data_IF_898949954314
#
_entry.id   IF_898949954314
#
_cell.length_a   1.000
_cell.length_b   1.000
_cell.length_c   1.000
_cell.angle_alpha   90.00
_cell.angle_beta   90.00
_cell.angle_gamma   90.00
#
_symmetry.space_group_name_H-M   'P 1'
#
loop_
_entity.id
_entity.type
_entity.pdbx_description
1 polymer ?
#
# COMPACT_ATOMS: atom_id res chain seq x y z
N UNK A 1 -32.54 -2.10 -10.30
CA UNK A 1 -31.66 -1.05 -8.86
C UNK A 1 -31.03 -2.64 -8.15
N UNK A 2 -29.83 -2.54 -8.29
CA UNK A 2 -29.09 -3.49 -7.69
C UNK A 2 -28.17 -3.09 -6.61
N UNK A 3 -28.34 -3.44 -5.53
CA UNK A 3 -27.58 -2.79 -4.22
C UNK A 3 -26.93 -3.99 -3.41
N UNK A 4 -26.14 -4.49 -4.24
CA UNK A 4 -25.26 -5.91 -3.09
C UNK A 4 -23.65 -5.53 -4.26
N UNK A 5 -22.93 -4.71 -3.73
CA UNK A 5 -21.25 -4.81 -3.28
C UNK A 5 -20.84 -3.88 -2.14
N UNK A 6 -21.36 -3.80 -1.05
CA UNK A 6 -20.61 -3.16 0.05
C UNK A 6 -20.19 -3.73 1.21
N UNK A 7 -20.65 -5.06 1.26
CA UNK A 7 -20.90 -6.14 2.34
C UNK A 7 -19.36 -7.18 2.55
N UNK A 8 -18.85 -7.04 1.28
CA UNK A 8 -17.33 -7.96 1.13
C UNK A 8 -16.51 -7.42 1.60
N UNK A 9 -16.34 -6.29 2.22
CA UNK A 9 -14.74 -6.07 2.63
C UNK A 9 -14.54 -5.89 4.22
N UNK A 10 -15.95 -5.53 4.65
CA UNK A 10 -15.99 -5.69 6.40
C UNK A 10 -15.63 -7.25 6.54
N UNK A 11 -15.97 -8.10 6.02
CA UNK A 11 -15.54 -9.15 6.36
C UNK A 11 -14.61 -9.76 6.65
N UNK A 12 -13.86 -9.82 5.89
CA UNK A 12 -12.32 -10.18 5.19
C UNK A 12 -11.48 -9.04 6.28
N UNK A 13 -11.57 -7.85 6.66
CA UNK A 13 -10.65 -7.69 7.73
C UNK A 13 -11.22 -7.96 9.71
N UNK A 14 -12.43 -8.04 9.35
CA UNK A 14 -12.55 -8.98 10.66
C UNK A 14 -12.75 -10.55 10.75
N UNK A 15 -12.05 -11.02 9.72
CA UNK A 15 -11.65 -12.78 9.84
C UNK A 15 -10.26 -12.88 10.19
N UNK A 16 -9.22 -11.53 9.46
CA UNK A 16 -8.42 -11.52 9.75
C UNK A 16 -7.55 -11.13 11.27
N UNK A 17 -8.78 -9.94 11.87
CA UNK A 17 -8.64 -9.70 13.31
C UNK A 17 -8.98 -10.98 14.63
N UNK A 18 -9.97 -11.46 14.22
CA UNK A 18 -10.63 -12.49 14.80
C UNK A 18 -9.77 -13.69 14.84
N UNK A 19 -9.14 -14.34 13.48
CA UNK A 19 -8.33 -15.45 13.86
C UNK A 19 -6.66 -15.03 14.12
N UNK A 20 -6.13 -14.07 14.28
CA UNK A 20 -5.09 -13.24 14.79
C UNK A 20 -4.76 -12.68 16.11
N UNK A 21 -5.90 -12.00 16.38
CA UNK A 21 -6.08 -11.65 17.81
C UNK A 21 -6.63 -12.17 18.95
N UNK A 22 -7.21 -13.34 19.19
CA UNK A 22 -8.37 -13.55 19.59
C UNK A 22 -8.10 -15.21 20.02
N UNK A 23 -6.96 -16.19 19.54
CA UNK A 23 -6.54 -17.26 20.06
C UNK A 23 -4.97 -17.18 20.35
N UNK A 24 -4.64 -17.36 22.12
CA UNK A 24 -3.60 -17.41 22.55
C UNK A 24 -3.71 -19.05 22.80
N UNK A 25 -2.31 -19.56 21.81
CA UNK A 25 -2.35 -21.13 22.21
C UNK A 25 -0.81 -20.55 21.53
N UNK A 26 0.02 -20.90 22.86
CA UNK A 26 1.54 -20.65 22.26
C UNK A 26 2.48 -22.08 21.87
N UNK A 27 3.53 -22.33 22.32
CA UNK A 27 4.82 -21.27 22.24
C UNK A 27 5.66 -20.77 21.04
N UNK A 28 5.96 -19.60 21.06
CA UNK A 28 7.47 -19.51 19.89
C UNK A 28 7.75 -20.23 19.12
N UNK A 29 7.37 -20.25 17.56
CA UNK A 29 8.24 -20.56 16.76
C UNK A 29 8.17 -19.15 15.74
N UNK A 30 9.43 -18.32 15.19
CA UNK A 30 9.02 -17.75 14.34
C UNK A 30 8.45 -17.73 13.07
N UNK A 31 7.69 -16.72 12.86
CA UNK A 31 6.42 -16.85 11.82
C UNK A 31 7.40 -17.77 10.69
N UNK A 32 7.56 -18.46 10.25
CA UNK A 32 7.76 -19.33 8.87
C UNK A 32 7.27 -18.38 8.14
N UNK A 33 8.01 -17.48 7.03
CA UNK A 33 8.08 -16.52 6.13
C UNK A 33 7.31 -17.11 5.02
N UNK A 34 7.61 -18.43 4.49
CA UNK A 34 6.91 -19.57 3.34
C UNK A 34 5.51 -19.51 3.76
N UNK A 35 4.88 -19.72 4.83
CA UNK A 35 3.75 -20.32 5.58
C UNK A 35 3.00 -18.74 5.70
N UNK A 36 3.60 -17.19 5.98
CA UNK A 36 3.16 -16.55 5.23
C UNK A 36 2.60 -16.17 3.64
N UNK A 37 3.35 -16.12 3.00
CA UNK A 37 3.40 -16.12 1.58
C UNK A 37 2.73 -17.42 0.88
N UNK A 38 2.43 -18.23 1.61
CA UNK A 38 1.39 -19.46 1.34
C UNK A 38 -0.24 -18.73 1.62
N UNK A 39 -0.09 -18.22 2.93
CA UNK A 39 -1.47 -17.68 3.39
C UNK A 39 -2.12 -17.21 2.38
N UNK A 40 -0.99 -15.81 2.45
CA UNK A 40 -1.25 -14.75 1.02
C UNK A 40 -1.74 -14.70 -0.32
N UNK A 41 -0.53 -15.90 -0.95
CA UNK A 41 -1.23 -16.66 -1.96
C UNK A 41 -2.24 -17.18 -2.32
N UNK A 42 -2.67 -18.15 -1.04
CA UNK A 42 -4.13 -18.21 -0.82
C UNK A 42 -5.44 -17.53 -0.77
N UNK A 43 -4.88 -16.35 -0.55
CA UNK A 43 -5.95 -15.38 -0.59
C UNK A 43 -6.17 -14.62 -1.22
N UNK A 44 -4.89 -14.72 -2.35
CA UNK A 44 -5.35 -13.72 -3.48
C UNK A 44 -5.71 -14.35 -4.83
N UNK A 45 -6.97 -14.25 -4.71
CA UNK A 45 -7.77 -14.29 -6.05
C UNK A 45 -7.75 -13.04 -6.82
N UNK A 46 -7.07 -12.94 -8.20
CA UNK A 46 -6.97 -11.81 -8.94
C UNK A 46 -6.72 -10.38 -8.84
N UNK A 47 -5.98 -10.01 -7.90
CA UNK A 47 -5.25 -8.92 -7.65
C UNK A 47 -3.98 -8.54 -6.62
N UNK A 48 -3.53 -9.79 -6.72
CA UNK A 48 -2.05 -10.08 -5.87
C UNK A 48 -1.53 -9.96 -6.58
N UNK A 49 -0.80 -10.34 -8.21
CA UNK A 49 0.08 -10.47 -9.12
C UNK A 49 0.99 -9.39 -8.73
N UNK A 50 0.97 -8.01 -8.50
CA UNK A 50 1.64 -7.23 -8.29
C UNK A 50 2.21 -7.18 -6.22
N UNK A 51 1.55 -7.75 -5.65
CA UNK A 51 2.17 -8.29 -4.22
C UNK A 51 3.12 -9.07 -4.31
N UNK A 52 2.89 -10.13 -4.93
CA UNK A 52 3.53 -11.05 -4.62
C UNK A 52 5.12 -11.24 -5.06
N UNK A 53 5.27 -10.43 -6.45
CA UNK A 53 6.54 -10.03 -6.96
C UNK A 53 7.35 -8.75 -5.76
N UNK A 54 6.59 -7.78 -5.00
CA UNK A 54 7.04 -6.80 -4.09
C UNK A 54 7.12 -7.88 -2.74
N UNK A 55 6.50 -8.55 -2.62
CA UNK A 55 6.95 -9.08 -1.19
C UNK A 55 8.28 -10.01 -1.50
N UNK A 56 8.45 -10.60 -2.29
CA UNK A 56 9.60 -11.47 -2.49
C UNK A 56 10.84 -10.49 -3.00
N UNK A 57 10.37 -9.93 -4.02
CA UNK A 57 11.57 -8.77 -3.88
C UNK A 57 12.62 -7.94 -2.72
N UNK A 58 11.48 -7.50 -2.24
CA UNK A 58 11.97 -7.08 -0.47
C UNK A 58 11.99 -7.77 0.05
N UNK A 59 12.26 -9.25 0.37
CA UNK A 59 11.83 -9.99 1.53
C UNK A 59 11.22 -10.46 2.65
N UNK A 60 9.74 -9.98 2.66
CA UNK A 60 9.12 -9.49 3.76
C UNK A 60 8.37 -10.89 4.22
N UNK A 61 8.83 -11.74 5.76
CA UNK A 61 8.11 -12.70 6.01
C UNK A 61 7.66 -12.18 6.70
N UNK A 62 6.84 -11.34 7.75
CA UNK A 62 6.05 -11.03 8.63
C UNK A 62 5.02 -10.29 8.24
N UNK A 63 4.04 -9.87 9.14
CA UNK A 63 2.80 -8.58 8.94
C UNK A 63 3.93 -7.31 9.34
N UNK A 64 5.01 -7.33 10.61
CA UNK A 64 5.70 -6.47 10.83
C UNK A 64 6.42 -5.84 9.54
N UNK A 65 7.26 -6.83 9.04
CA UNK A 65 8.25 -6.69 8.31
C UNK A 65 7.21 -5.54 6.76
N UNK A 66 6.13 -6.41 6.40
CA UNK A 66 5.26 -5.18 5.48
C UNK A 66 4.80 -3.94 5.64
N UNK A 67 4.53 -3.66 7.48
CA UNK A 67 3.95 -2.28 7.77
C UNK A 67 5.57 -1.64 8.22
N UNK A 68 6.74 -2.28 8.13
CA UNK A 68 7.91 -1.74 8.05
C UNK A 68 8.25 -0.76 6.47
N UNK A 69 8.37 -2.22 5.63
CA UNK A 69 8.60 -1.54 4.67
C UNK A 69 7.34 -0.84 3.63
N UNK A 70 5.82 -1.02 4.41
CA UNK A 70 5.54 0.30 3.77
C UNK A 70 5.50 1.19 4.22
N UNK A 71 6.07 1.49 5.33
CA UNK A 71 6.55 2.72 5.70
C UNK A 71 7.84 3.52 5.40
N UNK A 72 8.77 2.44 4.98
CA UNK A 72 9.80 2.77 4.31
C UNK A 72 9.77 3.20 2.60
N UNK A 73 8.92 2.64 1.83
CA UNK A 73 8.21 3.23 1.03
C UNK A 73 7.77 4.20 0.92
N UNK A 74 7.31 4.87 1.52
CA UNK A 74 6.84 6.11 2.20
C UNK A 74 7.76 6.68 1.80
N UNK A 75 8.49 6.69 2.78
CA UNK A 75 9.37 8.17 3.21
C UNK A 75 10.68 8.31 2.15
N UNK A 76 11.11 6.90 1.32
CA UNK A 76 11.46 7.09 0.00
C UNK A 76 11.28 7.62 -1.07
N UNK A 77 9.63 7.31 -1.00
CA UNK A 77 9.06 8.33 -1.81
C UNK A 77 8.58 10.05 -1.78
N UNK A 78 8.41 10.59 -0.17
CA UNK A 78 8.42 11.65 0.48
C UNK A 78 10.33 12.26 0.20
N UNK A 79 10.92 11.82 0.41
CA UNK A 79 11.89 12.14 0.14
C UNK A 79 12.53 12.09 -1.32
N UNK A 80 12.29 11.98 -2.12
CA UNK A 80 12.21 12.49 -3.52
C UNK A 80 12.16 13.95 -3.71
N UNK A 81 13.48 14.38 -4.77
CA UNK A 81 13.70 15.99 -4.44
C UNK A 81 12.57 16.73 -5.18
N UNK A 82 11.56 16.00 -5.94
CA UNK A 82 10.52 16.78 -6.14
C UNK A 82 9.58 16.41 -5.61
N UNK A 83 8.89 15.86 -4.82
CA UNK A 83 8.01 15.83 -3.55
C UNK A 83 8.20 16.50 -2.60
N UNK A 84 9.73 16.49 -2.05
CA UNK A 84 10.32 17.62 -0.70
C UNK A 84 10.23 18.79 -1.05
N UNK A 85 10.71 19.22 -2.26
CA UNK A 85 10.56 20.40 -3.12
C UNK A 85 9.11 20.68 -3.18
N UNK A 86 8.20 19.87 -2.95
CA UNK A 86 6.62 20.33 -3.42
C UNK A 86 6.15 20.60 -1.85
N UNK A 87 6.33 19.68 -0.65
CA UNK A 87 6.69 19.42 0.73
C UNK A 87 6.96 20.75 1.52
N UNK A 88 8.38 21.54 0.70
CA UNK A 88 8.81 22.69 1.23
C UNK A 88 7.64 23.89 0.75
N UNK A 89 7.50 24.00 -0.16
CA UNK A 89 6.76 25.39 -1.10
C UNK A 89 5.21 25.59 -0.51
N UNK A 90 4.62 23.97 -0.07
CA UNK A 90 3.61 23.65 0.37
C UNK A 90 3.16 23.04 1.79
N UNK A 91 3.82 23.42 3.00
CA UNK A 91 3.93 22.21 3.74
C UNK A 91 1.94 22.23 4.42
N UNK A 92 0.92 22.53 4.10
CA UNK A 92 -0.06 22.54 4.51
C UNK A 92 -0.36 21.41 3.30
N UNK A 93 -0.18 21.21 2.23
CA UNK A 93 -0.97 20.18 0.92
C UNK A 93 -0.82 18.82 1.30
N UNK A 94 -1.92 18.35 1.47
CA UNK A 94 -2.08 16.85 1.00
C UNK A 94 -1.70 16.21 0.00
N UNK A 95 -0.75 15.14 0.07
CA UNK A 95 -0.36 14.57 -0.95
C UNK A 95 -0.88 13.09 -1.20
N UNK A 96 -1.65 13.33 -2.84
CA UNK A 96 -2.48 11.90 -3.25
C UNK A 96 -1.19 11.16 -4.18
N UNK A 97 -1.02 10.09 -4.08
CA UNK A 97 -0.72 9.07 -5.06
C UNK A 97 -1.87 8.25 -5.90
N UNK A 98 -1.43 8.93 -7.31
CA UNK A 98 -2.71 7.91 -7.91
C UNK A 98 -2.03 7.39 -9.25
N UNK A 99 -2.52 6.43 -9.61
CA UNK A 99 -2.35 5.27 -10.89
C UNK A 99 -2.93 6.12 -11.84
N UNK A 100 -2.20 6.35 -13.18
CA UNK A 100 -2.72 6.36 -14.10
C UNK A 100 -3.34 5.08 -14.73
N UNK A 101 -4.25 5.25 -15.89
CA UNK A 101 -5.27 3.99 -16.49
C UNK A 101 -4.06 3.30 -17.78
N UNK A 102 -3.03 4.05 -17.95
CA UNK A 102 -1.71 3.81 -18.78
C UNK A 102 -0.58 3.07 -17.63
N UNK A 103 -0.89 2.86 -16.30
CA UNK A 103 0.36 2.59 -15.23
C UNK A 103 1.28 3.47 -15.00
N UNK A 104 1.01 4.76 -15.73
CA UNK A 104 2.08 5.94 -14.93
C UNK A 104 1.55 6.13 -13.76
N UNK A 105 2.61 6.83 -12.84
CA UNK A 105 2.45 7.33 -11.49
C UNK A 105 2.29 8.85 -11.42
N UNK A 106 1.39 9.28 -10.67
CA UNK A 106 1.50 10.92 -10.62
C UNK A 106 1.25 11.36 -9.03
N UNK A 107 1.61 12.06 -8.45
CA UNK A 107 1.46 12.84 -7.28
C UNK A 107 0.47 14.33 -7.30
N UNK A 108 -0.72 13.64 -6.58
CA UNK A 108 -1.82 14.97 -6.98
C UNK A 108 -1.66 15.64 -5.09
N UNK A 109 -1.19 17.18 -5.17
CA UNK A 109 -1.47 18.22 -4.43
C UNK A 109 -2.73 18.30 -3.75
N UNK A 110 -3.31 18.85 -2.82
CA UNK A 110 -4.97 19.75 -2.44
C UNK A 110 -4.49 21.15 -3.22
N UNK A 111 -3.34 21.47 -3.47
CA UNK A 111 -3.18 22.33 -4.18
C UNK A 111 -3.64 23.11 -5.43
N UNK A 112 -3.78 21.35 -5.95
CA UNK A 112 -3.80 21.47 -7.78
C UNK A 112 -2.74 20.94 -8.57
N UNK A 113 -1.56 21.08 -8.18
CA UNK A 113 -0.31 20.76 -8.63
C UNK A 113 -0.24 19.02 -8.66
N UNK A 114 0.39 19.14 -9.86
CA UNK A 114 0.24 17.44 -10.22
C UNK A 114 2.22 17.01 -10.26
N UNK A 115 2.57 16.03 -9.30
CA UNK A 115 3.86 15.96 -9.99
C UNK A 115 3.98 14.16 -10.69
N UNK A 116 4.21 14.58 -11.98
CA UNK A 116 4.03 12.60 -12.64
C UNK A 116 5.58 12.11 -12.39
N UNK A 117 5.41 11.02 -12.02
CA UNK A 117 6.65 10.09 -11.46
C UNK A 117 6.78 9.35 -13.04
N UNK A 118 8.37 10.06 -13.30
CA UNK A 118 8.96 9.57 -14.91
C UNK A 118 8.77 7.87 -15.11
N UNK A 119 8.37 7.10 -16.09
CA UNK A 119 8.24 5.71 -15.72
C UNK A 119 9.26 5.07 -16.07
N UNK A 120 9.41 3.81 -15.25
CA UNK A 120 10.63 3.08 -15.34
C UNK A 120 11.74 3.52 -14.26
N UNK A 121 11.37 5.02 -14.09
CA UNK A 121 12.27 5.28 -12.67
C UNK A 121 12.30 4.70 -11.34
N UNK A 122 13.31 4.99 -10.45
CA UNK A 122 13.34 4.03 -9.20
C UNK A 122 12.01 4.80 -8.24
N UNK A 123 11.49 6.13 -8.23
CA UNK A 123 10.58 6.78 -7.61
C UNK A 123 9.09 5.88 -8.25
N UNK A 124 9.25 6.01 -9.60
CA UNK A 124 7.84 5.25 -9.69
C UNK A 124 8.09 3.61 -9.26
N UNK A 125 8.92 3.15 -9.59
CA UNK A 125 8.79 1.40 -9.37
C UNK A 125 8.52 1.72 -7.41
N UNK A 126 9.04 2.66 -6.73
CA UNK A 126 8.91 2.63 -5.36
C UNK A 126 7.19 3.01 -4.91
N UNK A 127 6.82 3.70 -5.82
CA UNK A 127 5.10 4.41 -5.82
C UNK A 127 4.78 3.11 -6.40
N UNK A 128 4.71 2.45 -7.17
CA UNK A 128 3.90 1.09 -7.79
C UNK A 128 4.04 0.30 -6.19
N UNK A 129 4.88 -0.22 -6.13
CA UNK A 129 5.07 -0.97 -4.62
C UNK A 129 4.51 -0.40 -3.61
N UNK A 130 4.45 0.48 -3.39
CA UNK A 130 3.63 1.11 -2.12
C UNK A 130 2.14 1.55 -2.33
N UNK A 131 1.79 1.40 -3.78
CA UNK A 131 0.49 1.71 -4.16
C UNK A 131 -0.27 -0.11 -4.05
N UNK A 132 0.57 -0.68 -4.29
CA UNK A 132 0.12 -2.11 -4.08
C UNK A 132 0.32 -2.68 -2.72
N UNK A 133 1.16 -2.02 -1.75
CA UNK A 133 1.08 -2.51 -0.77
C UNK A 133 0.13 -1.52 0.44
N UNK A 134 -0.33 -0.35 0.33
CA UNK A 134 -0.99 0.18 0.53
C UNK A 134 -2.42 -0.29 0.17
N UNK A 135 -2.83 -0.48 -1.08
CA UNK A 135 -4.66 -1.42 -1.29
C UNK A 135 -4.60 -2.65 -0.72
N UNK A 136 -3.55 -3.08 -0.66
CA UNK A 136 -3.19 -4.71 0.22
C UNK A 136 -3.58 -4.34 1.52
N UNK A 137 -3.18 -3.71 2.44
CA UNK A 137 -3.15 -3.39 3.68
C UNK A 137 -4.56 -2.60 3.87
N UNK A 138 -4.81 -2.15 3.00
CA UNK A 138 -6.26 -0.79 3.29
C UNK A 138 -5.62 0.40 4.40
N UNK A 139 -4.63 0.55 4.43
CA UNK A 139 -3.67 1.36 5.12
C UNK A 139 -3.66 2.59 3.50
N UNK A 140 -3.38 3.79 4.30
CA UNK A 140 -3.74 5.47 3.02
C UNK A 140 -4.16 5.59 2.04
N UNK A 141 -5.24 4.34 1.75
CA UNK A 141 -6.51 4.72 1.31
C UNK A 141 -7.10 5.94 1.43
N UNK A 142 -7.61 6.88 0.43
CA UNK A 142 -7.84 8.05 0.50
C UNK A 142 -9.28 7.83 0.56
N UNK A 143 -9.85 8.09 1.37
CA UNK A 143 -11.31 8.19 1.55
C UNK A 143 -12.16 9.20 0.80
N UNK A 144 -11.82 10.59 0.80
CA UNK A 144 -11.75 11.26 -0.66
C UNK A 144 -11.58 11.11 -1.70
N UNK A 145 -10.70 10.42 -2.23
CA UNK A 145 -10.26 10.46 -3.55
C UNK A 145 -10.26 8.27 -3.91
N UNK A 146 -11.09 7.27 -4.66
CA UNK A 146 -11.41 6.41 -4.17
C UNK A 146 -10.16 5.70 -5.19
N UNK A 147 -9.56 4.75 -4.62
CA UNK A 147 -8.20 4.32 -5.06
C UNK A 147 -6.53 5.20 -5.38
N UNK A 148 -6.86 6.16 -4.56
CA UNK A 148 -5.43 7.35 -4.54
C UNK A 148 -4.95 6.54 -2.91
N UNK A 149 -3.67 6.94 -2.78
CA UNK A 149 -2.95 6.55 -1.32
C UNK A 149 -2.80 8.03 -1.05
N UNK A 150 -3.03 8.29 0.13
CA UNK A 150 -2.24 9.22 1.09
C UNK A 150 -0.69 9.42 1.39
N UNK A 151 -0.07 10.28 0.40
CA UNK A 151 1.56 10.31 1.18
C UNK A 151 1.26 11.05 1.99
N UNK A 152 1.05 12.25 2.53
CA UNK A 152 1.37 13.17 3.15
C UNK A 152 -0.35 14.07 3.61
N UNK A 153 -0.30 14.56 5.03
CA UNK A 153 -1.34 15.39 5.23
C UNK A 153 -0.92 16.39 5.98
#
# INVERSE_FOLDING_TARGET
>A
MNPIAATGLISLGKTLLENTLLKPSGPSAPPDGDAFLQMLDKAGSSKTQGIAAVLTQYGVHSLDDLRQLHSDLRRQLLDDPALATARTNDPQATLHLSRGADGTFQVNLSNGRTIDLVPGSQTAQTAEALHHLSTFLGEDVSTARPGEILLAS
#
